data_IF_028968140704
#
_entry.id   IF_028968140704
#
_cell.length_a   1.000
_cell.length_b   1.000
_cell.length_c   1.000
_cell.angle_alpha   90.00
_cell.angle_beta   90.00
_cell.angle_gamma   90.00
#
_symmetry.space_group_name_H-M   'P 1'
#
loop_
_entity.id
_entity.type
_entity.pdbx_description
1 polymer ?
#
# COMPACT_ATOMS: atom_id res chain seq x y z
N UNK A 1 -4.26 6.02 -7.33
CA UNK A 1 -3.73 6.73 -6.92
C UNK A 1 -4.32 8.24 -6.74
N UNK A 2 -3.80 9.07 -6.17
CA UNK A 2 -4.20 10.66 -6.35
C UNK A 2 -3.13 11.07 -5.98
N UNK A 3 -2.69 12.46 -6.59
CA UNK A 3 -1.63 13.77 -6.16
C UNK A 3 -2.11 15.04 -6.29
N UNK A 4 -1.17 15.59 -5.84
CA UNK A 4 -1.63 16.89 -6.20
C UNK A 4 -0.44 17.44 -6.89
N UNK A 5 -0.36 18.64 -8.19
CA UNK A 5 0.25 19.00 -9.05
C UNK A 5 0.97 20.00 -8.57
N UNK A 6 2.15 20.93 -9.17
CA UNK A 6 2.67 22.48 -8.44
C UNK A 6 1.93 23.44 -9.28
N UNK A 7 0.85 23.49 -9.02
CA UNK A 7 -0.45 24.71 -9.59
C UNK A 7 -1.21 23.91 -8.75
N UNK A 8 -1.52 23.04 -7.66
CA UNK A 8 -2.93 22.36 -6.38
C UNK A 8 -3.78 22.36 -7.33
N UNK A 9 -3.64 21.07 -8.53
CA UNK A 9 -4.74 20.63 -9.22
C UNK A 9 -4.78 19.08 -8.74
N UNK A 10 -5.67 18.61 -8.53
CA UNK A 10 -5.55 17.04 -8.24
C UNK A 10 -5.55 16.31 -9.67
N UNK A 11 -4.54 15.27 -9.36
CA UNK A 11 -4.07 14.09 -10.72
C UNK A 11 -4.92 12.67 -10.16
N UNK A 12 -5.84 12.42 -11.09
CA UNK A 12 -6.18 10.93 -10.40
C UNK A 12 -6.55 9.83 -11.76
N UNK A 13 -6.30 9.10 -11.80
CA UNK A 13 -6.93 7.93 -13.17
C UNK A 13 -8.57 8.57 -13.48
N UNK A 14 -9.25 8.19 -12.26
CA UNK A 14 -10.90 8.98 -12.37
C UNK A 14 -11.49 10.10 -12.06
N UNK A 15 -12.28 10.81 -12.60
CA UNK A 15 -13.22 12.34 -11.35
C UNK A 15 -12.86 12.26 -10.20
N UNK A 16 -12.49 13.23 -9.71
CA UNK A 16 -12.12 13.64 -8.41
C UNK A 16 -13.37 14.41 -8.10
N UNK A 17 -13.65 15.59 -8.51
CA UNK A 17 -15.05 16.25 -8.54
C UNK A 17 -14.80 17.47 -9.37
N UNK A 18 -15.84 18.38 -9.51
CA UNK A 18 -16.36 19.21 -10.59
C UNK A 18 -15.86 20.49 -10.71
N UNK A 19 -15.25 21.11 -9.22
CA UNK A 19 -14.58 22.43 -9.05
C UNK A 19 -13.66 22.25 -9.98
N UNK A 20 -12.84 23.76 -10.31
CA UNK A 20 -11.58 23.75 -11.14
C UNK A 20 -10.56 22.96 -10.75
N UNK A 21 -9.79 22.66 -9.64
CA UNK A 21 -8.95 21.92 -8.84
C UNK A 21 -9.01 21.02 -9.49
N UNK A 22 -10.00 19.96 -9.64
CA UNK A 22 -10.32 18.69 -9.21
C UNK A 22 -11.00 18.46 -10.95
N UNK A 23 -11.56 19.01 -11.65
CA UNK A 23 -12.80 18.88 -12.90
C UNK A 23 -11.60 18.15 -13.96
N UNK A 24 -9.93 18.38 -13.99
CA UNK A 24 -9.33 18.08 -15.02
C UNK A 24 -8.38 16.82 -14.43
N UNK A 25 -8.43 16.29 -13.11
CA UNK A 25 -8.00 15.32 -12.82
C UNK A 25 -7.77 14.08 -13.74
N UNK A 26 -8.65 13.67 -14.45
CA UNK A 26 -8.14 12.55 -15.26
C UNK A 26 -7.35 12.68 -16.47
N UNK A 27 -7.76 13.89 -17.12
CA UNK A 27 -6.71 14.45 -18.13
C UNK A 27 -5.54 14.74 -17.84
N UNK A 28 -5.29 15.19 -16.77
CA UNK A 28 -3.91 15.24 -15.61
C UNK A 28 -3.34 14.09 -15.75
N UNK A 29 -3.65 13.10 -15.31
CA UNK A 29 -3.42 12.12 -14.78
C UNK A 29 -3.21 11.62 -16.85
N UNK A 30 -3.73 11.76 -17.34
CA UNK A 30 -2.71 11.35 -19.26
C UNK A 30 -2.21 12.17 -19.33
N UNK A 31 -2.06 13.30 -19.01
CA UNK A 31 -1.04 14.38 -19.37
C UNK A 31 0.03 13.88 -18.90
N UNK A 32 0.65 13.83 -17.61
CA UNK A 32 1.45 13.30 -16.53
C UNK A 32 2.21 11.98 -16.97
N UNK A 33 0.94 11.03 -17.67
CA UNK A 33 1.55 9.78 -18.10
C UNK A 33 1.90 8.93 -16.26
N UNK A 34 1.24 8.94 -15.93
CA UNK A 34 1.43 7.71 -14.43
C UNK A 34 1.05 6.96 -14.97
N UNK A 35 2.48 6.03 -15.04
CA UNK A 35 1.89 4.71 -15.42
C UNK A 35 3.45 4.06 -14.67
N UNK A 36 3.68 2.51 -14.26
CA UNK A 36 4.55 1.84 -14.28
C UNK A 36 4.78 2.09 -12.32
N UNK A 37 3.73 1.97 -12.04
CA UNK A 37 3.45 2.39 -10.47
C UNK A 37 3.96 0.38 -9.70
N UNK A 38 5.15 1.11 -8.85
CA UNK A 38 5.23 -0.66 -8.56
C UNK A 38 5.84 0.56 -6.89
N UNK A 39 5.20 -0.64 -6.34
CA UNK A 39 5.02 -0.81 -4.52
C UNK A 39 6.41 -1.91 -3.80
N UNK A 40 7.36 -1.48 -3.33
CA UNK A 40 8.62 -2.52 -2.99
C UNK A 40 8.32 -3.61 -1.70
N UNK A 41 7.62 -4.70 -2.32
CA UNK A 41 7.05 -5.99 -1.84
C UNK A 41 8.02 -5.92 -0.82
N UNK A 42 9.12 -5.89 -1.23
CA UNK A 42 10.26 -7.14 -0.69
C UNK A 42 10.98 -6.22 0.62
N UNK A 43 10.88 -5.18 0.19
CA UNK A 43 11.54 -4.55 1.73
C UNK A 43 10.94 -3.46 2.36
N UNK A 44 9.68 -4.14 2.80
CA UNK A 44 8.31 -3.57 3.77
C UNK A 44 8.44 -3.46 4.96
N UNK A 45 8.76 -2.60 5.52
CA UNK A 45 8.89 -2.41 6.93
C UNK A 45 7.36 -2.61 8.07
N UNK A 46 7.61 -2.52 9.54
CA UNK A 46 6.49 -1.97 9.95
C UNK A 46 7.08 -1.77 11.44
N UNK A 47 5.28 -0.96 11.83
CA UNK A 47 5.43 -0.93 13.15
C UNK A 47 6.13 -2.17 14.69
N UNK A 48 6.06 -3.00 14.00
CA UNK A 48 5.81 -4.66 15.04
C UNK A 48 7.28 -4.74 15.50
N UNK A 49 7.60 -4.98 16.80
CA UNK A 49 8.32 -5.09 16.90
C UNK A 49 8.08 -6.79 17.91
N UNK A 50 9.01 -7.60 18.03
CA UNK A 50 9.37 -9.14 18.41
C UNK A 50 9.43 -9.21 19.95
N UNK A 51 8.62 -9.14 20.91
CA UNK A 51 8.72 -9.78 22.22
C UNK A 51 8.75 -10.95 23.01
N UNK A 52 9.06 -11.91 22.80
CA UNK A 52 9.50 -13.52 23.16
C UNK A 52 8.52 -13.82 21.68
N UNK A 53 7.66 -14.87 21.82
CA UNK A 53 7.08 -15.24 20.14
C UNK A 53 5.88 -14.36 19.82
N UNK A 54 5.25 -13.44 20.46
CA UNK A 54 4.33 -12.29 20.17
C UNK A 54 4.84 -11.06 19.44
N UNK A 55 4.63 -10.61 18.28
CA UNK A 55 4.70 -9.37 17.45
C UNK A 55 3.99 -8.45 18.15
N UNK A 56 4.11 -7.66 18.60
CA UNK A 56 3.33 -6.27 19.18
C UNK A 56 3.68 -4.61 18.19
N UNK A 57 2.30 -3.94 18.55
CA UNK A 57 2.60 -2.65 17.63
C UNK A 57 3.52 -1.43 18.50
N UNK A 58 4.76 -1.32 18.57
CA UNK A 58 4.88 -0.19 19.17
C UNK A 58 5.08 1.33 18.73
N UNK A 59 4.76 1.94 19.46
CA UNK A 59 4.86 3.42 18.61
C UNK A 59 6.25 4.31 18.71
N UNK A 60 6.44 4.64 16.79
CA UNK A 60 7.10 5.60 17.01
C UNK A 60 8.23 3.49 15.96
N UNK A 61 8.35 2.57 16.30
CA UNK A 61 9.04 1.99 15.23
C UNK A 61 8.35 2.38 14.05
N UNK A 62 9.39 1.90 12.89
CA UNK A 62 9.53 2.11 11.42
C UNK A 62 10.15 1.08 10.55
N UNK A 63 11.04 0.67 11.08
CA UNK A 63 11.91 -0.28 10.89
C UNK A 63 11.51 -1.60 10.90
N UNK A 64 10.66 -2.08 11.72
CA UNK A 64 10.36 -3.70 12.61
C UNK A 64 9.95 -4.52 10.47
N UNK A 65 10.25 -5.94 10.71
CA UNK A 65 10.66 -6.64 9.66
C UNK A 65 8.82 -7.06 9.42
N UNK A 66 8.06 -7.57 8.71
CA UNK A 66 6.76 -8.40 8.12
C UNK A 66 7.11 -9.46 9.10
N UNK A 67 5.89 -10.26 9.88
CA UNK A 67 5.84 -11.23 10.22
C UNK A 67 6.53 -12.55 9.60
N UNK A 68 7.15 -13.20 10.12
CA UNK A 68 7.18 -14.35 9.74
C UNK A 68 6.10 -15.12 8.97
N UNK A 69 6.95 -15.87 7.71
CA UNK A 69 5.65 -16.65 6.60
C UNK A 69 4.68 -15.31 6.02
N UNK A 70 4.49 -13.80 6.61
CA UNK A 70 4.01 -13.16 5.71
C UNK A 70 5.02 -12.87 4.66
N UNK A 71 4.09 -12.16 3.58
CA UNK A 71 4.39 -11.83 2.74
C UNK A 71 3.57 -10.48 1.59
N UNK A 72 3.82 -9.87 1.30
CA UNK A 72 2.87 -8.54 0.08
C UNK A 72 3.33 -8.98 -0.94
N UNK A 73 2.11 -9.00 -2.31
CA UNK A 73 2.42 -8.77 -3.29
C UNK A 73 1.45 -8.32 -3.78
N UNK A 74 1.88 -7.79 -5.62
CA UNK A 74 1.40 -6.74 -5.98
C UNK A 74 0.49 -7.65 -6.83
N UNK A 75 -0.92 -7.28 -7.16
CA UNK A 75 -1.96 -8.09 -7.77
C UNK A 75 -2.93 -7.10 -8.69
N UNK A 76 -3.74 -8.03 -9.95
CA UNK A 76 -4.54 -7.29 -10.55
C UNK A 76 -5.70 -7.43 -10.11
N UNK A 77 -6.54 -6.65 -10.94
CA UNK A 77 -8.32 -7.25 -10.57
C UNK A 77 -8.63 -8.96 -10.67
N UNK A 78 -7.80 -9.69 -11.15
CA UNK A 78 -8.13 -11.09 -11.24
C UNK A 78 -7.25 -11.93 -10.66
N UNK A 79 -6.25 -11.13 -9.22
CA UNK A 79 -5.54 -11.54 -8.33
C UNK A 79 -4.49 -12.38 -8.61
N UNK A 80 -3.93 -12.16 -10.32
CA UNK A 80 -2.73 -12.51 -10.63
C UNK A 80 -1.46 -11.36 -10.31
N UNK A 81 -0.29 -12.29 -9.85
CA UNK A 81 0.57 -10.96 -9.57
C UNK A 81 1.03 -10.81 -10.43
N UNK A 82 1.94 -9.42 -10.09
CA UNK A 82 2.37 -8.61 -10.91
C UNK A 82 3.14 -7.54 -10.97
N UNK A 83 4.23 -7.29 -12.09
CA UNK A 83 5.40 -6.39 -11.57
C UNK A 83 4.83 -4.92 -11.68
N UNK A 84 3.58 -4.10 -11.99
CA UNK A 84 3.43 -3.04 -11.92
C UNK A 84 1.78 -2.39 -12.31
N UNK A 85 1.95 -1.42 -12.37
CA UNK A 85 0.50 -1.03 -12.13
C UNK A 85 0.06 -1.80 -11.66
N UNK A 86 -0.40 -2.42 -10.12
CA UNK A 86 -1.46 -3.29 -9.58
C UNK A 86 -2.77 -2.48 -9.18
N UNK A 87 -3.65 -3.09 -9.06
CA UNK A 87 -4.98 -2.81 -8.87
C UNK A 87 -5.26 -2.83 -7.01
N UNK A 88 -4.95 -4.16 -6.82
CA UNK A 88 -4.79 -3.81 -5.14
C UNK A 88 -2.75 -4.78 -4.81
N UNK A 89 -2.93 -4.74 -2.84
CA UNK A 89 -1.90 -5.55 -2.88
C UNK A 89 -2.53 -6.65 -2.00
N UNK A 90 -2.17 -7.87 -2.21
CA UNK A 90 -2.45 -9.12 -1.23
C UNK A 90 -1.24 -9.30 -0.32
N UNK A 91 -2.17 -9.52 0.81
CA UNK A 91 -1.11 -9.52 1.91
C UNK A 91 -1.69 -11.38 2.45
N UNK A 92 -0.34 -12.20 1.89
CA UNK A 92 -0.58 -13.65 2.11
C UNK A 92 -0.05 -13.98 3.60
N UNK A 93 -0.29 -14.85 4.36
CA UNK A 93 0.06 -15.18 5.60
C UNK A 93 -0.37 -16.51 5.97
N UNK A 94 1.15 -17.29 4.94
CA UNK A 94 0.99 -18.77 4.76
C UNK A 94 1.30 -19.94 6.33
N UNK A 95 1.09 -19.59 7.13
CA UNK A 95 1.04 -19.94 8.47
C UNK A 95 -0.15 -19.73 9.40
N UNK A 96 -1.00 -19.05 9.48
CA UNK A 96 -2.08 -18.39 10.24
C UNK A 96 -2.05 -17.89 11.30
N UNK A 97 -0.61 -17.75 11.43
CA UNK A 97 -0.65 -16.79 12.63
C UNK A 97 -1.00 -15.39 12.63
N UNK A 98 -2.16 -14.93 13.24
CA UNK A 98 -3.26 -14.23 12.89
C UNK A 98 -2.55 -12.77 13.23
N UNK A 99 -3.64 -11.54 12.04
CA UNK A 99 -2.89 -10.57 13.11
C UNK A 99 -3.28 -10.25 14.10
N UNK A 100 -3.30 -10.26 15.03
CA UNK A 100 -3.75 -9.79 16.50
C UNK A 100 -3.44 -8.80 16.79
N UNK A 101 -2.95 -7.83 16.04
CA UNK A 101 -2.51 -6.33 17.06
C UNK A 101 -3.01 -5.49 15.23
N UNK A 102 -4.03 -4.45 15.67
CA UNK A 102 -3.39 -3.42 14.41
C UNK A 102 -2.02 -2.93 14.45
N UNK A 103 -1.33 -2.20 13.10
CA UNK A 103 -0.10 -2.48 13.21
C UNK A 103 -0.25 -1.16 11.75
N UNK A 104 1.09 -0.50 11.77
CA UNK A 104 1.30 0.21 10.18
C UNK A 104 2.27 -0.35 9.89
N UNK A 105 2.14 -0.35 8.40
CA UNK A 105 3.18 -1.37 7.37
C UNK A 105 3.26 0.13 6.86
N UNK A 106 5.02 0.06 6.29
CA UNK A 106 5.56 1.22 5.45
C UNK A 106 6.20 0.66 4.23
N UNK A 107 5.89 1.49 3.10
CA UNK A 107 6.68 0.72 1.49
C UNK A 107 6.70 1.53 0.84
N UNK A 108 7.58 1.43 0.31
CA UNK A 108 8.17 2.44 -0.84
C UNK A 108 7.37 2.10 -2.28
N UNK A 109 7.22 3.51 -2.74
CA UNK A 109 6.27 3.41 -3.73
C UNK A 109 7.27 4.36 -4.95
N UNK A 110 7.23 3.78 -6.07
CA UNK A 110 7.93 4.37 -7.29
C UNK A 110 6.64 4.13 -8.58
N UNK A 111 7.20 5.67 -9.49
CA UNK A 111 5.92 5.45 -10.08
C UNK A 111 6.90 6.27 -11.08
N UNK A 112 6.95 5.82 -12.29
CA UNK A 112 7.21 6.39 -13.91
C UNK A 112 5.88 7.57 -14.07
N UNK A 113 6.88 8.83 -14.66
CA UNK A 113 5.78 9.82 -15.02
C UNK A 113 6.47 10.17 -15.95
N UNK A 114 6.13 10.98 -17.04
CA UNK A 114 6.57 11.82 -18.47
C UNK A 114 7.87 12.47 -18.37
N UNK A 115 8.06 13.11 -17.24
CA UNK A 115 9.60 13.66 -17.26
C UNK A 115 10.38 12.63 -16.27
N UNK A 116 10.09 11.50 -15.59
CA UNK A 116 10.76 11.00 -14.83
C UNK A 116 10.23 10.48 -14.20
N UNK A 117 11.16 9.53 -12.95
CA UNK A 117 10.83 8.38 -11.86
C UNK A 117 10.54 9.22 -10.70
N UNK A 118 9.51 8.83 -9.85
CA UNK A 118 9.14 9.71 -8.18
C UNK A 118 9.42 8.44 -7.41
N UNK A 119 10.02 8.47 -6.08
CA UNK A 119 10.14 7.74 -5.52
C UNK A 119 9.03 8.16 -3.82
N UNK A 120 8.03 7.76 -3.37
CA UNK A 120 8.09 8.04 -2.36
C UNK A 120 7.82 7.31 -1.38
N UNK A 121 9.28 7.31 -0.93
CA UNK A 121 9.61 6.04 0.85
C UNK A 121 8.27 6.51 2.00
N UNK A 122 8.14 5.07 2.33
CA UNK A 122 7.40 4.84 3.58
C UNK A 122 6.05 5.44 3.72
N UNK A 123 5.33 4.96 2.47
CA UNK A 123 3.67 5.13 2.34
C UNK A 123 2.99 4.23 3.20
N UNK A 124 2.52 4.95 4.40
CA UNK A 124 2.33 4.15 5.45
C UNK A 124 0.82 3.85 5.52
N UNK A 125 0.41 2.81 5.79
CA UNK A 125 -0.68 1.62 5.31
C UNK A 125 -1.13 1.16 6.77
N UNK A 126 -2.00 1.30 7.03
CA UNK A 126 -2.70 0.96 8.80
C UNK A 126 -3.23 -0.48 8.16
N UNK A 127 -2.70 -1.28 8.67
CA UNK A 127 -3.07 -3.41 8.95
C UNK A 127 -4.51 -3.25 10.14
N UNK A 128 -5.16 -3.36 9.79
CA UNK A 128 -6.60 -4.10 10.82
C UNK A 128 -6.37 -5.31 11.11
N UNK A 129 -6.27 -5.44 13.14
CA UNK A 129 -6.36 -6.99 13.02
C UNK A 129 -7.12 -7.42 12.74
N UNK A 130 -6.83 -8.93 12.77
CA UNK A 130 -8.01 -10.02 12.19
C UNK A 130 -8.83 -10.19 13.18
N UNK A 131 -10.18 -10.37 13.38
CA UNK A 131 -10.72 -10.68 14.27
C UNK A 131 -11.34 -12.31 14.48
N UNK A 132 -10.16 -13.04 14.15
CA UNK A 132 -10.12 -14.31 14.20
C UNK A 132 -10.94 -15.67 12.86
N UNK A 133 -10.68 -16.57 12.48
CA UNK A 133 -11.86 -17.22 12.07
C UNK A 133 -13.35 -17.84 13.07
N UNK A 134 -14.27 -17.15 12.69
CA UNK A 134 -15.29 -17.31 13.61
C UNK A 134 -15.11 -18.81 14.16
N UNK A 135 -14.96 -19.40 15.45
CA UNK A 135 -15.89 -20.28 15.84
C UNK A 135 -17.15 -20.94 15.75
N UNK A 136 -17.10 -21.42 14.98
CA UNK A 136 -18.61 -22.11 14.55
C UNK A 136 -19.10 -22.70 16.33
N UNK A 137 -20.05 -21.93 16.48
CA UNK A 137 -20.13 -22.48 18.35
C UNK A 137 -20.80 -23.88 17.94
N UNK A 138 -20.19 -24.48 18.40
CA UNK A 138 -20.96 -25.71 18.85
C UNK A 138 -22.39 -25.94 18.96
#
# INVERSE_FOLDING_TARGET
FTFTDWNFYKVAKGTVGTVEKEKWAPQLYNYYAVNNVIFDTENVKTSLTLVGDTYIHQDGTTDGNLPTDASLTQVNDAGESVESDPTQLRYDNALGTPVNVDYNMFIDVTVDYKWGTLTKPGLMIHVNKAEGTPTNGE
#
